data_IF_572301316489
#
_entry.id   IF_572301316489
#
_cell.length_a   1.000
_cell.length_b   1.000
_cell.length_c   1.000
_cell.angle_alpha   90.00
_cell.angle_beta   90.00
_cell.angle_gamma   90.00
#
_symmetry.space_group_name_H-M   'P 1'
#
loop_
_entity.id
_entity.type
_entity.pdbx_description
1 polymer ?
#
# COMPACT_ATOMS: atom_id res chain seq x y z
N UNK A 1 -10.78 3.80 2.22
CA UNK A 1 -10.10 2.77 1.53
C UNK A 1 -10.40 1.15 2.01
N UNK A 2 -11.96 1.43 2.19
CA UNK A 2 -12.73 0.07 3.18
C UNK A 2 -13.01 -1.13 2.43
N UNK A 3 -12.69 -1.31 0.96
CA UNK A 3 -13.12 -2.28 0.18
C UNK A 3 -11.35 -3.12 0.23
N UNK A 4 -10.59 -2.73 0.27
CA UNK A 4 -9.02 -3.05 0.21
C UNK A 4 -7.80 -2.91 1.69
N UNK A 5 -8.42 -3.84 2.48
CA UNK A 5 -7.44 -3.97 3.70
C UNK A 5 -6.39 -3.87 3.97
N UNK A 6 -5.92 -4.50 3.01
CA UNK A 6 -4.30 -4.83 2.78
C UNK A 6 -3.39 -3.67 3.03
N UNK A 7 -4.55 -2.74 1.12
CA UNK A 7 -3.66 -1.60 1.11
C UNK A 7 -4.08 -0.46 2.36
N UNK A 8 -4.91 -0.20 2.81
CA UNK A 8 -5.44 0.42 3.89
C UNK A 8 -4.25 0.20 4.91
N UNK A 9 -3.51 -1.04 5.03
CA UNK A 9 -3.15 -1.44 6.68
C UNK A 9 -2.08 -0.93 6.02
N UNK A 10 -1.02 -0.96 5.01
CA UNK A 10 0.11 -0.93 4.27
C UNK A 10 0.40 0.91 4.22
N UNK A 11 -0.91 1.48 4.00
CA UNK A 11 -1.16 3.20 3.93
C UNK A 11 -1.01 3.23 5.23
N UNK A 12 -1.41 3.05 6.79
CA UNK A 12 -1.24 3.13 8.00
C UNK A 12 0.36 2.80 8.18
N UNK A 13 0.86 1.47 8.12
CA UNK A 13 2.09 1.20 8.11
C UNK A 13 3.11 2.48 7.79
N UNK A 14 2.98 2.98 6.95
CA UNK A 14 3.97 4.41 6.35
C UNK A 14 3.47 5.61 6.38
N UNK A 15 2.26 6.00 7.08
CA UNK A 15 1.82 6.85 7.89
C UNK A 15 2.50 7.09 9.00
N UNK A 16 1.93 6.20 9.88
CA UNK A 16 2.53 5.97 11.11
C UNK A 16 4.28 6.14 11.60
N UNK A 17 4.94 5.85 10.11
CA UNK A 17 6.63 5.73 10.02
C UNK A 17 6.80 7.29 9.81
N UNK A 18 6.01 7.70 9.04
CA UNK A 18 6.80 9.39 8.30
C UNK A 18 5.99 10.10 9.17
N UNK A 19 4.98 9.94 9.98
CA UNK A 19 4.28 10.73 10.52
C UNK A 19 3.89 10.43 12.17
N UNK A 20 5.46 10.27 12.93
CA UNK A 20 5.77 9.73 14.44
C UNK A 20 4.84 10.43 15.15
N UNK A 21 4.68 11.79 15.07
CA UNK A 21 4.00 12.79 16.11
C UNK A 21 3.45 13.84 15.65
N UNK A 22 3.23 15.00 16.19
CA UNK A 22 1.72 15.86 16.02
C UNK A 22 2.68 17.24 15.40
N UNK A 23 4.18 16.70 15.45
CA UNK A 23 4.86 17.81 14.51
C UNK A 23 4.72 17.37 13.32
N UNK A 24 4.80 16.65 12.57
CA UNK A 24 5.12 16.00 11.69
C UNK A 24 3.13 16.21 10.65
N UNK A 25 2.39 15.48 11.48
CA UNK A 25 1.46 15.46 11.30
C UNK A 25 0.23 15.98 12.38
N UNK A 26 -0.81 17.00 12.10
CA UNK A 26 -1.35 16.97 13.09
C UNK A 26 -2.67 15.79 13.92
N UNK A 27 -2.61 15.07 13.24
CA UNK A 27 -3.98 13.80 13.39
C UNK A 27 -3.81 12.45 13.16
N UNK A 28 -3.87 11.75 13.42
CA UNK A 28 -3.67 10.21 13.60
C UNK A 28 -4.22 9.70 12.25
N UNK A 29 -3.58 8.69 11.75
CA UNK A 29 -4.20 8.08 10.27
C UNK A 29 -5.83 7.48 10.04
N UNK A 30 -6.22 7.64 11.42
CA UNK A 30 -7.97 7.11 11.17
C UNK A 30 -8.96 8.67 10.57
N UNK A 31 -8.14 9.62 11.78
CA UNK A 31 -8.73 10.99 11.10
C UNK A 31 -8.56 11.82 10.17
N UNK A 32 -6.79 11.32 9.81
CA UNK A 32 -6.62 11.96 8.31
C UNK A 32 -6.67 11.39 7.07
N UNK A 33 -7.61 9.93 7.50
CA UNK A 33 -8.27 9.36 6.08
C UNK A 33 -9.70 10.31 6.19
N UNK A 34 -10.40 9.94 7.41
CA UNK A 34 -11.47 10.83 7.36
C UNK A 34 -12.09 12.21 6.71
N UNK A 35 -10.77 12.56 6.71
CA UNK A 35 -10.50 14.29 6.12
C UNK A 35 -9.31 14.29 4.49
N UNK A 36 -9.59 13.05 4.38
CA UNK A 36 -8.59 13.15 3.35
C UNK A 36 -7.41 13.98 2.79
N UNK A 37 -6.60 14.20 4.44
CA UNK A 37 -5.56 15.10 4.42
C UNK A 37 -4.53 15.16 3.81
N UNK A 38 -3.40 15.80 3.04
CA UNK A 38 -2.05 15.46 2.49
C UNK A 38 -1.66 14.28 2.72
N UNK A 39 -1.17 14.33 4.10
CA UNK A 39 -0.43 12.82 4.40
C UNK A 39 -0.71 12.03 4.15
N UNK A 40 -2.26 11.92 4.48
CA UNK A 40 -2.69 10.43 4.35
C UNK A 40 -3.11 10.14 3.03
N UNK A 41 -3.35 11.22 2.05
CA UNK A 41 -3.14 10.55 0.48
C UNK A 41 -1.73 10.13 0.07
N UNK A 42 -0.72 10.73 0.71
CA UNK A 42 0.93 10.81 0.12
C UNK A 42 0.98 9.14 0.44
N UNK A 43 0.26 9.34 1.79
CA UNK A 43 0.65 7.72 3.14
C UNK A 43 0.38 6.33 1.33
N UNK A 44 -1.18 6.82 0.86
CA UNK A 44 -1.77 6.15 0.02
C UNK A 44 -1.12 5.69 -1.12
N UNK A 45 -0.63 6.95 -1.80
CA UNK A 45 -0.14 6.88 -3.03
C UNK A 45 1.45 5.90 -2.83
N UNK A 46 2.07 5.93 -1.88
CA UNK A 46 3.44 4.76 -1.57
C UNK A 46 2.84 4.08 -1.37
N UNK A 47 2.28 3.50 -0.76
CA UNK A 47 1.24 1.86 -0.32
C UNK A 47 0.96 1.69 -1.65
N UNK A 48 0.42 2.27 -2.86
CA UNK A 48 0.20 1.76 -4.22
C UNK A 48 1.36 1.65 -4.76
N UNK A 49 2.22 2.26 -4.77
CA UNK A 49 3.18 2.15 -5.78
C UNK A 49 4.14 1.28 -4.99
N UNK A 50 4.32 0.64 -3.79
CA UNK A 50 4.83 -0.31 -3.12
C UNK A 50 4.37 -1.58 -3.41
N UNK A 51 3.25 -1.50 -3.90
CA UNK A 51 2.41 -2.81 -4.11
C UNK A 51 3.00 -3.13 -5.30
N UNK A 52 3.01 -1.76 -6.39
CA UNK A 52 2.86 -2.32 -8.23
C UNK A 52 4.48 -2.97 -7.69
N UNK A 53 5.50 -1.97 -7.27
CA UNK A 53 7.01 -2.61 -7.06
C UNK A 53 7.00 -3.89 -6.66
N UNK A 54 6.37 -4.59 -5.88
CA UNK A 54 6.46 -5.68 -5.17
C UNK A 54 5.56 -6.65 -5.60
N UNK A 55 4.38 -6.26 -6.12
CA UNK A 55 3.59 -7.25 -6.65
C UNK A 55 4.15 -7.76 -8.64
N UNK A 56 5.29 -6.80 -8.90
CA UNK A 56 5.55 -7.11 -9.79
C UNK A 56 6.61 -8.70 -9.70
N UNK A 57 7.08 -8.73 -8.51
CA UNK A 57 7.90 -9.89 -8.22
C UNK A 57 6.93 -11.66 -8.37
N UNK A 58 5.71 -11.37 -8.92
CA UNK A 58 5.15 -12.99 -9.53
C UNK A 58 5.53 -12.85 -10.81
N UNK A 59 6.62 -13.87 -10.93
CA UNK A 59 7.00 -13.98 -12.27
C UNK A 59 5.78 -15.40 -11.98
N UNK A 60 4.73 -15.16 -13.06
CA UNK A 60 3.86 -15.78 -13.33
C UNK A 60 4.60 -17.27 -14.18
N UNK A 61 4.25 -18.15 -13.43
CA UNK A 61 5.26 -19.66 -13.68
C UNK A 61 4.27 -20.11 -14.92
N UNK A 62 5.45 -19.92 -16.32
CA UNK A 62 4.44 -20.50 -17.84
C UNK A 62 3.81 -21.93 -17.03
N UNK A 63 2.30 -21.18 -17.27
CA UNK A 63 1.02 -22.46 -17.14
C UNK A 63 1.59 -23.72 -18.24
N UNK A 64 2.23 -23.09 -18.85
CA UNK A 64 2.70 -24.24 -19.98
C UNK A 64 4.50 -24.71 -20.28
N UNK A 65 5.23 -24.74 -19.18
CA UNK A 65 6.65 -25.48 -19.41
C UNK A 65 6.59 -26.76 -19.68
N UNK A 66 5.64 -27.45 -19.48
CA UNK A 66 5.46 -28.83 -19.41
C UNK A 66 4.42 -30.10 -20.84
N UNK A 67 3.99 -29.76 -22.13
CA UNK A 67 3.94 -30.48 -22.83
C UNK A 67 4.39 -30.07 -23.71
N UNK A 68 5.59 -31.58 -23.60
CA UNK A 68 6.42 -31.94 -24.55
C UNK A 68 6.63 -33.50 -24.30
N UNK A 69 5.67 -34.67 -24.65
CA UNK A 69 5.31 -35.76 -25.09
C UNK A 69 4.10 -36.27 -24.69
N UNK A 70 3.69 -36.96 -26.19
CA UNK A 70 4.04 -37.91 -26.83
C UNK A 70 3.62 -38.00 -28.20
#
# INVERSE_FOLDING_TARGET
MEHDLPLRAAARAIYDNCYPSEEWAPVGFDEAERFRTVHYRQAVGAAQQARAVLGDSAVQPSLFAGTRQA
#
